data_IF_222247362230
#
_entry.id   IF_222247362230
#
_cell.length_a   1.000
_cell.length_b   1.000
_cell.length_c   1.000
_cell.angle_alpha   90.00
_cell.angle_beta   90.00
_cell.angle_gamma   90.00
#
_symmetry.space_group_name_H-M   'P 1'
#
loop_
_entity.id
_entity.type
_entity.pdbx_description
1 polymer ?
#
# COMPACT_ATOMS: atom_id res chain seq x y z
N UNK A 1 19.06 21.15 11.69
CA UNK A 1 18.02 20.72 11.10
C UNK A 1 16.74 21.84 11.28
N UNK A 2 16.27 22.80 9.92
CA UNK A 2 15.16 23.42 10.23
C UNK A 2 14.07 22.47 11.06
N UNK A 3 13.36 23.59 11.47
CA UNK A 3 11.94 22.96 12.08
C UNK A 3 11.18 22.84 11.04
N UNK A 4 10.64 21.62 10.82
CA UNK A 4 9.88 21.06 9.49
C UNK A 4 8.74 20.58 10.09
N UNK A 5 8.16 21.44 10.97
CA UNK A 5 6.69 21.21 11.33
C UNK A 5 6.30 20.00 11.64
N UNK A 6 4.95 19.69 12.58
CA UNK A 6 4.43 18.47 13.10
C UNK A 6 4.07 17.58 11.66
N UNK A 7 4.30 16.34 12.26
CA UNK A 7 3.93 15.25 10.72
C UNK A 7 2.19 15.49 10.75
N UNK A 8 1.50 15.51 11.75
CA UNK A 8 0.16 15.67 12.06
C UNK A 8 -0.85 16.93 10.86
N UNK A 9 0.38 17.45 10.31
CA UNK A 9 0.14 18.88 9.63
C UNK A 9 0.60 18.17 8.07
N UNK A 10 1.02 17.35 7.18
CA UNK A 10 1.25 16.79 6.51
C UNK A 10 0.37 15.78 6.10
N UNK A 11 0.20 14.66 7.47
CA UNK A 11 -1.11 14.27 7.17
C UNK A 11 -2.64 15.06 6.60
N UNK A 12 -3.10 15.87 7.58
CA UNK A 12 -3.76 17.06 7.41
C UNK A 12 -3.89 17.01 5.70
N UNK A 13 -2.76 17.89 5.36
CA UNK A 13 -2.77 18.01 3.44
C UNK A 13 -2.74 17.01 3.17
N UNK A 14 -2.28 15.97 2.96
CA UNK A 14 -2.41 14.88 2.36
C UNK A 14 -4.04 14.45 2.33
N UNK A 15 -4.70 14.80 3.44
CA UNK A 15 -5.99 14.11 3.53
C UNK A 15 -6.65 15.08 3.26
N UNK A 16 -6.84 16.54 3.02
CA UNK A 16 -7.63 17.28 2.80
C UNK A 16 -7.15 18.13 1.00
N UNK A 17 -6.45 18.39 0.73
CA UNK A 17 -5.55 19.34 -0.39
C UNK A 17 -6.56 18.53 -1.66
N UNK A 18 -7.20 19.27 -2.47
CA UNK A 18 -7.80 18.63 -4.00
C UNK A 18 -6.79 18.66 -4.77
N UNK A 19 -5.68 19.16 -5.11
CA UNK A 19 -4.37 18.87 -5.74
C UNK A 19 -3.38 17.94 -4.83
N UNK A 20 -2.57 17.39 -5.17
CA UNK A 20 -1.57 16.47 -4.80
C UNK A 20 -0.77 17.01 -4.21
N UNK A 21 -0.51 16.84 -2.90
CA UNK A 21 0.60 17.48 -1.56
C UNK A 21 2.24 17.22 -2.28
N UNK A 22 3.12 17.27 -2.66
CA UNK A 22 3.70 16.42 -3.01
C UNK A 22 4.77 16.81 -2.37
N UNK A 23 4.66 18.25 -1.70
CA UNK A 23 5.94 18.34 -0.29
C UNK A 23 5.09 17.46 0.59
N UNK A 24 4.20 17.42 1.29
CA UNK A 24 3.45 16.79 2.41
C UNK A 24 4.10 15.25 1.90
N UNK A 25 3.86 14.90 0.54
CA UNK A 25 4.18 13.35 0.46
C UNK A 25 5.47 13.14 0.78
N UNK A 26 6.43 13.78 -0.11
CA UNK A 26 7.99 14.32 0.34
C UNK A 26 8.12 13.98 1.54
N UNK A 27 7.91 14.58 2.45
CA UNK A 27 7.62 14.80 4.31
C UNK A 27 7.52 13.36 5.05
N UNK A 28 6.65 13.28 4.49
CA UNK A 28 5.78 12.20 5.22
C UNK A 28 6.47 10.46 4.83
N UNK A 29 7.26 10.52 3.56
CA UNK A 29 7.80 9.61 3.20
C UNK A 29 9.57 9.71 3.88
N UNK A 30 10.17 10.74 3.81
CA UNK A 30 11.24 11.50 4.06
C UNK A 30 11.22 10.77 6.08
N UNK A 31 10.49 11.19 6.62
CA UNK A 31 9.75 11.00 7.96
C UNK A 31 9.13 9.46 8.83
N UNK A 32 9.13 8.71 7.10
CA UNK A 32 8.28 7.70 7.68
C UNK A 32 7.65 6.92 9.22
N UNK A 33 9.03 6.80 9.60
CA UNK A 33 8.52 6.27 10.86
C UNK A 33 7.44 7.13 12.03
N UNK A 34 6.77 8.13 11.46
CA UNK A 34 6.12 9.29 12.44
C UNK A 34 4.92 9.25 11.64
N UNK A 35 4.57 8.85 10.14
CA UNK A 35 3.16 8.78 9.55
C UNK A 35 2.67 7.43 9.81
N UNK A 36 3.56 6.11 9.58
CA UNK A 36 3.61 4.91 9.29
C UNK A 36 2.50 4.06 10.36
N UNK A 37 2.65 4.82 11.61
CA UNK A 37 1.47 3.72 12.46
C UNK A 37 -0.13 4.56 12.05
N UNK A 38 0.07 5.66 12.24
CA UNK A 38 -1.62 6.29 11.68
C UNK A 38 -1.91 6.02 10.44
N UNK A 39 -0.90 5.87 9.39
CA UNK A 39 -1.89 5.39 8.17
C UNK A 39 -2.15 3.67 8.39
N UNK A 40 -1.23 2.94 9.15
CA UNK A 40 -1.10 1.65 9.14
C UNK A 40 -2.69 1.44 10.36
N UNK A 41 -2.93 2.19 10.75
CA UNK A 41 -4.40 2.23 11.89
C UNK A 41 -5.97 2.82 10.81
N UNK A 42 -5.36 3.30 10.19
CA UNK A 42 -6.35 3.97 9.08
C UNK A 42 -6.93 2.92 8.13
N UNK A 43 -5.31 2.05 7.53
CA UNK A 43 -5.62 0.83 6.69
C UNK A 43 -6.04 -0.23 7.41
N UNK A 44 -6.03 -0.67 8.53
CA UNK A 44 -6.93 -1.93 9.49
C UNK A 44 -8.47 -1.33 9.17
N UNK A 45 -8.46 -0.04 10.09
CA UNK A 45 -10.00 0.20 10.04
C UNK A 45 -10.91 -0.09 8.52
N UNK A 46 -9.93 0.30 7.44
CA UNK A 46 -10.88 -0.01 6.30
C UNK A 46 -10.98 -1.04 5.63
N UNK A 47 -10.05 -2.29 5.88
CA UNK A 47 -9.66 -3.41 5.82
C UNK A 47 -11.10 -4.02 6.69
N UNK A 48 -10.97 -3.67 8.14
CA UNK A 48 -12.49 -4.22 8.73
C UNK A 48 -13.76 -3.74 8.96
N UNK A 49 -13.73 -2.97 7.68
CA UNK A 49 -15.48 -2.55 7.46
C UNK A 49 -15.73 -0.75 7.92
N UNK A 50 -14.77 -0.23 8.91
CA UNK A 50 -15.11 0.87 9.06
C UNK A 50 -15.59 1.57 8.59
N UNK A 51 -16.83 2.52 8.21
CA UNK A 51 -16.98 3.95 7.37
C UNK A 51 -15.80 4.76 7.61
N UNK A 52 -15.07 5.51 6.54
CA UNK A 52 -14.58 6.19 6.31
C UNK A 52 -14.60 8.21 6.54
N UNK A 53 -14.46 8.84 6.74
CA UNK A 53 -14.93 10.17 6.12
C UNK A 53 -14.19 10.38 4.79
N UNK A 54 -14.52 11.29 3.69
CA UNK A 54 -13.36 11.69 2.75
C UNK A 54 -12.24 11.70 2.78
N UNK A 55 -12.19 12.79 3.84
CA UNK A 55 -10.82 13.35 4.11
C UNK A 55 -9.88 11.95 4.74
N UNK A 56 -10.44 10.90 5.58
CA UNK A 56 -9.76 9.84 5.60
C UNK A 56 -9.55 8.58 4.22
N UNK A 57 -10.42 8.94 3.42
CA UNK A 57 -10.72 7.98 2.40
C UNK A 57 -9.34 8.19 1.50
N UNK A 58 -9.55 10.04 1.25
CA UNK A 58 -8.25 10.28 0.92
C UNK A 58 -6.91 9.95 0.94
N UNK A 59 -6.91 10.31 2.63
CA UNK A 59 -6.05 9.99 3.28
C UNK A 59 -5.12 8.54 3.23
N UNK A 60 -6.01 7.92 2.85
CA UNK A 60 -5.80 5.92 2.86
C UNK A 60 -5.45 5.92 1.59
N UNK A 61 -6.06 6.05 0.70
CA UNK A 61 -6.05 6.35 -0.76
C UNK A 61 -4.20 6.41 -1.18
N UNK A 62 -3.68 7.86 -0.67
CA UNK A 62 -2.56 8.46 -0.89
C UNK A 62 -1.40 7.84 0.06
N UNK A 63 -2.10 7.22 1.10
CA UNK A 63 -1.42 6.47 2.13
C UNK A 63 -0.77 5.20 1.82
N UNK A 64 -1.58 4.25 1.28
CA UNK A 64 -1.09 3.31 1.00
C UNK A 64 0.07 3.46 -0.31
N UNK A 65 0.28 4.50 -0.88
CA UNK A 65 1.41 4.73 -1.71
C UNK A 65 2.74 4.73 -1.22
N UNK A 66 2.49 5.98 0.07
CA UNK A 66 3.55 6.14 0.80
C UNK A 66 4.25 4.95 1.48
N UNK A 67 3.46 4.21 2.02
CA UNK A 67 3.82 2.55 3.12
C UNK A 67 3.91 1.68 2.10
N UNK A 68 3.89 1.97 0.47
CA UNK A 68 4.33 0.92 -0.62
C UNK A 68 5.58 1.33 -0.89
N UNK A 69 5.99 2.72 -1.16
CA UNK A 69 7.05 3.16 -1.36
C UNK A 69 7.97 3.03 -0.44
N UNK A 70 7.71 3.18 0.80
CA UNK A 70 8.82 2.99 2.73
C UNK A 70 9.04 1.69 2.72
N UNK A 71 8.27 0.56 1.85
CA UNK A 71 8.29 -0.71 2.00
C UNK A 71 8.00 -1.35 3.26
N UNK A 72 6.80 -0.64 3.68
CA UNK A 72 6.46 -0.70 5.38
C UNK A 72 5.57 -2.60 5.07
N UNK A 73 6.40 -3.26 5.48
CA UNK A 73 5.89 -5.16 5.40
C UNK A 73 4.83 -5.34 6.85
N UNK A 74 4.51 -4.18 7.13
CA UNK A 74 3.60 -4.19 8.35
C UNK A 74 1.99 -3.69 8.04
N UNK A 75 2.19 -3.14 6.87
CA UNK A 75 0.87 -2.66 5.90
C UNK A 75 0.57 -4.44 5.49
N UNK A 76 1.39 -5.32 4.91
CA UNK A 76 0.68 -6.22 3.90
C UNK A 76 -0.15 -6.81 4.23
N UNK A 77 -0.08 -7.56 5.40
CA UNK A 77 -2.16 -8.31 5.97
C UNK A 77 -2.83 -7.36 5.86
N UNK A 78 -2.62 -6.28 6.61
CA UNK A 78 -3.82 -5.44 6.75
C UNK A 78 -4.27 -4.69 5.12
N UNK A 79 -3.58 -4.45 3.91
CA UNK A 79 -3.70 -4.46 3.15
C UNK A 79 -4.35 -5.33 2.00
N UNK A 80 -4.18 -6.65 2.16
CA UNK A 80 -4.36 -8.37 1.28
C UNK A 80 -5.89 -8.06 2.42
N UNK A 81 -6.15 -7.88 3.67
CA UNK A 81 -7.43 -8.03 4.34
C UNK A 81 -8.21 -7.12 3.45
N UNK A 82 -7.87 -5.78 3.23
CA UNK A 82 -9.04 -5.03 2.60
C UNK A 82 -9.20 -5.55 1.00
N UNK A 83 -8.27 -5.84 0.32
CA UNK A 83 -8.20 -6.33 -0.91
C UNK A 83 -9.60 -7.55 -1.40
N UNK A 84 -9.66 -8.39 0.22
CA UNK A 84 -10.49 -9.61 0.07
C UNK A 84 -11.90 -8.67 0.05
N UNK A 85 -12.36 -7.98 0.50
CA UNK A 85 -13.55 -7.40 0.82
C UNK A 85 -14.36 -6.95 -1.05
N UNK A 86 -15.29 -6.99 -0.82
CA UNK A 86 -16.42 -6.56 -1.95
C UNK A 86 -16.15 -6.02 -2.90
N UNK A 87 -15.60 -6.05 -4.31
CA UNK A 87 -14.98 -5.58 -4.88
C UNK A 87 -15.94 -3.74 -5.10
N UNK A 88 -16.72 -3.89 -4.93
CA UNK A 88 -17.52 -1.93 -4.60
C UNK A 88 -16.78 -1.19 -3.86
N UNK A 89 -16.67 -1.92 -2.35
CA UNK A 89 -16.53 -1.39 -1.23
C UNK A 89 -14.44 -1.05 -1.05
N UNK A 90 -14.04 -1.66 -2.42
CA UNK A 90 -12.08 -1.38 -2.56
C UNK A 90 -12.13 -0.40 -3.72
N UNK A 91 -13.31 -0.49 -4.51
CA UNK A 91 -12.95 0.13 -5.51
C UNK A 91 -13.65 1.96 -4.88
N UNK A 92 -14.56 1.72 -4.32
CA UNK A 92 -15.27 3.13 -3.44
C UNK A 92 -13.79 4.17 -3.25
N UNK A 93 -13.16 3.02 -2.22
CA UNK A 93 -11.97 3.41 -1.16
C UNK A 93 -10.61 4.28 -2.15
N UNK A 94 -10.19 2.86 -3.33
CA UNK A 94 -8.87 2.91 -4.19
C UNK A 94 -9.23 3.31 -5.48
N UNK A 95 -10.08 2.98 -5.99
CA UNK A 95 -10.71 3.34 -7.52
C UNK A 95 -9.81 2.91 -8.48
N UNK A 96 -8.72 3.86 -9.22
CA UNK A 96 -7.55 3.31 -9.97
C UNK A 96 -6.63 2.86 -9.71
N UNK A 97 -6.18 3.18 -8.22
CA UNK A 97 -4.99 2.12 -7.86
C UNK A 97 -5.19 1.09 -8.30
N UNK A 98 -6.03 0.34 -7.92
CA UNK A 98 -6.18 -0.88 -8.07
C UNK A 98 -5.88 -1.71 -9.09
N UNK A 99 -5.52 -1.01 -10.27
CA UNK A 99 -5.49 -1.58 -11.86
C UNK A 99 -3.99 -0.66 -12.11
N UNK A 100 -3.79 0.47 -11.53
CA UNK A 100 -2.64 1.18 -12.16
C UNK A 100 -1.35 0.95 -10.99
N UNK A 101 -1.74 0.89 -9.74
CA UNK A 101 -0.96 1.30 -9.04
C UNK A 101 -0.77 -0.34 -7.85
N UNK A 102 -1.59 -0.82 -7.76
CA UNK A 102 -1.67 -2.10 -6.65
C UNK A 102 -0.86 -2.94 -7.10
N UNK A 103 -0.32 -3.57 -8.12
CA UNK A 103 1.18 -4.52 -8.28
C UNK A 103 2.27 -3.75 -7.52
N UNK A 104 2.85 -2.79 -7.49
CA UNK A 104 3.78 -1.85 -7.15
C UNK A 104 3.72 -1.77 -5.91
N UNK A 105 2.47 -1.29 -5.18
CA UNK A 105 2.75 -1.08 -3.63
C UNK A 105 2.35 -2.44 -2.94
N UNK A 106 1.96 -3.66 -3.33
CA UNK A 106 1.40 -4.44 -3.07
C UNK A 106 3.14 -5.30 -2.48
N UNK A 107 4.18 -5.38 -3.67
CA UNK A 107 5.72 -6.01 -3.82
C UNK A 107 6.43 -4.81 -2.78
N UNK A 108 6.06 -3.79 -2.72
CA UNK A 108 6.37 -2.91 -1.65
C UNK A 108 6.52 -3.28 -0.54
N UNK A 109 4.84 -3.24 0.08
CA UNK A 109 4.81 -3.85 1.17
C UNK A 109 4.51 -5.73 1.64
N UNK A 110 5.46 -6.09 0.60
CA UNK A 110 5.34 -7.54 0.98
C UNK A 110 6.63 -8.26 2.02
N UNK A 111 5.63 -8.55 3.18
CA UNK A 111 6.06 -9.28 4.18
C UNK A 111 6.68 -11.05 4.10
N UNK A 112 6.89 -10.99 3.15
CA UNK A 112 7.11 -12.70 3.00
C UNK A 112 6.00 -14.05 3.20
N UNK A 113 5.08 -13.67 2.91
CA UNK A 113 3.95 -14.83 3.24
C UNK A 113 3.36 -14.85 1.73
N UNK A 114 4.20 -15.64 1.10
CA UNK A 114 3.67 -16.08 -0.42
C UNK A 114 2.23 -16.73 -0.56
N UNK A 115 1.94 -17.47 0.20
CA UNK A 115 1.22 -18.19 0.68
C UNK A 115 -0.22 -17.52 0.97
N UNK A 116 -0.31 -16.51 1.80
CA UNK A 116 -1.10 -15.63 1.48
C UNK A 116 -1.58 -14.80 0.32
N UNK A 117 -0.66 -14.43 0.00
CA UNK A 117 -0.71 -13.81 -1.58
C UNK A 117 -1.60 -14.79 -2.77
N UNK A 118 -0.88 -15.88 -2.74
CA UNK A 118 -0.87 -17.05 -3.58
C UNK A 118 -2.58 -17.13 -3.51
N UNK A 119 -3.33 -17.22 -2.29
CA UNK A 119 -4.04 -18.26 -1.46
C UNK A 119 -5.49 -16.67 -2.02
N UNK A 120 -5.32 -15.33 -2.19
CA UNK A 120 -5.85 -14.61 -2.71
C UNK A 120 -6.24 -14.45 -4.57
N UNK A 121 -5.08 -14.72 -4.79
CA UNK A 121 -4.79 -14.98 -6.27
C UNK A 121 -5.63 -15.83 -7.02
N UNK A 122 -6.03 -17.25 -6.44
CA UNK A 122 -6.90 -18.64 -6.63
C UNK A 122 -7.90 -17.77 -6.19
N UNK A 123 -8.48 -17.04 -5.41
CA UNK A 123 -9.99 -17.28 -4.88
C UNK A 123 -10.77 -16.93 -5.82
N UNK A 124 -12.09 -17.19 -6.66
CA UNK A 124 -12.57 -17.00 -7.97
C UNK A 124 -13.64 -16.15 -7.25
N UNK A 125 -14.02 -15.84 -5.81
CA UNK A 125 -14.81 -15.03 -5.54
C UNK A 125 -14.53 -13.30 -5.14
N UNK A 126 -13.18 -13.09 -5.09
CA UNK A 126 -12.07 -12.12 -5.32
C UNK A 126 -12.43 -11.44 -6.58
N UNK A 127 -12.42 -10.86 -6.90
CA UNK A 127 -12.58 -9.15 -7.72
C UNK A 127 -11.46 -9.67 -8.99
N UNK A 128 -11.57 -9.64 -10.01
CA UNK A 128 -10.88 -10.04 -11.22
C UNK A 128 -9.34 -9.19 -11.51
N UNK A 129 -10.07 -7.41 -11.35
CA UNK A 129 -8.54 -6.96 -11.39
C UNK A 129 -7.63 -6.77 -9.94
N UNK A 130 -8.87 -7.21 -8.96
CA UNK A 130 -7.87 -7.13 -7.69
C UNK A 130 -6.96 -8.20 -7.96
N UNK A 131 -7.35 -9.51 -8.30
CA UNK A 131 -6.56 -10.69 -8.76
C UNK A 131 -5.67 -10.66 -9.79
N UNK A 132 -5.95 -9.89 -10.75
CA UNK A 132 -4.75 -9.37 -12.01
C UNK A 132 -3.58 -8.17 -10.91
N UNK A 133 -3.93 -7.56 -9.83
CA UNK A 133 -2.87 -6.75 -9.31
C UNK A 133 -2.08 -7.31 -8.87
N UNK A 134 -2.52 -8.38 -7.92
CA UNK A 134 -1.80 -9.50 -7.42
C UNK A 134 -0.82 -10.35 -8.05
N UNK A 135 -1.47 -10.98 -9.30
CA UNK A 135 -0.61 -11.83 -10.31
C UNK A 135 0.63 -10.94 -10.67
N UNK A 136 0.26 -9.31 -10.75
CA UNK A 136 1.18 -8.53 -11.37
C UNK A 136 2.39 -8.34 -10.06
N UNK A 137 2.05 -8.30 -8.90
CA UNK A 137 3.28 -8.08 -7.72
C UNK A 137 3.62 -9.46 -7.75
N UNK A 138 3.40 -10.45 -7.68
CA UNK A 138 3.90 -11.91 -7.49
C UNK A 138 4.89 -11.72 -8.84
N UNK A 139 4.45 -11.30 -9.90
CA UNK A 139 5.67 -11.26 -11.25
C UNK A 139 6.69 -9.92 -10.49
N UNK A 140 6.55 -9.73 -10.27
CA UNK A 140 7.67 -8.28 -9.98
C UNK A 140 8.53 -9.00 -8.54
N UNK A 141 7.74 -9.69 -7.93
CA UNK A 141 8.45 -10.24 -6.38
C UNK A 141 9.40 -11.47 -6.93
N UNK A 142 8.65 -12.35 -7.44
CA UNK A 142 9.52 -13.53 -8.45
C UNK A 142 10.66 -13.21 -9.10
N UNK A 143 10.71 -12.28 -9.97
CA UNK A 143 11.90 -11.56 -11.12
C UNK A 143 13.15 -10.70 -9.82
N UNK A 144 12.86 -10.30 -9.15
CA UNK A 144 13.45 -9.67 -7.93
C UNK A 144 14.43 -10.58 -7.11
N UNK A 145 13.44 -11.80 -6.71
CA UNK A 145 13.98 -12.93 -5.87
C UNK A 145 15.10 -13.47 -6.82
N UNK A 146 15.06 -13.64 -8.48
CA UNK A 146 15.85 -14.39 -9.40
C UNK A 146 17.13 -13.68 -9.16
N UNK A 147 16.55 -11.92 -9.43
CA UNK A 147 18.47 -11.20 -9.33
C UNK A 147 19.22 -11.36 -8.55
N UNK A 148 18.67 -11.65 -7.50
CA UNK A 148 18.98 -11.59 -5.56
C UNK A 148 20.24 -12.90 -5.73
N UNK A 149 19.31 -14.19 -6.28
CA UNK A 149 20.07 -15.27 -6.50
C UNK A 149 21.12 -15.57 -7.48
N UNK A 150 20.88 -14.62 -8.77
CA UNK A 150 22.10 -14.60 -9.40
C UNK A 150 23.46 -14.04 -8.66
N UNK A 151 22.93 -13.26 -8.22
CA UNK A 151 24.21 -11.68 -8.14
C UNK A 151 25.44 -12.24 -7.08
N UNK A 152 24.87 -13.93 -6.24
CA UNK A 152 25.16 -14.05 -5.09
C UNK A 152 26.48 -15.33 -6.02
N UNK A 153 26.28 -15.53 -7.05
CA UNK A 153 26.90 -16.50 -7.57
C UNK A 153 28.51 -16.17 -8.01
N UNK A 154 28.98 -15.33 -7.94
CA UNK A 154 30.37 -14.80 -8.59
C UNK A 154 31.05 -14.31 -7.35
N UNK A 155 31.22 -15.89 -6.65
CA UNK A 155 32.83 -15.32 -5.82
C UNK A 155 32.62 -17.04 -5.40
N UNK A 156 33.33 -18.02 -6.02
CA UNK A 156 33.95 -19.02 -5.95
C UNK A 156 34.83 -19.52 -7.02
#
# INVERSE_FOLDING_TARGET
MPDLGAIDDYLHAIATEEKLPDFAIGICTLRIEEPEPKLRVLLRRAADGAHLSDDESFLLFRGIHILGAARDSKACQPLLHLLRRPFRDVNDLLGDAVTESMAKIVAGVFDGDADALFALMIDSSIDGFVREALFGAATFLAGNAASIATGCGCAR
#
